data_IF_553743114382
#
_entry.id   IF_553743114382
#
_cell.length_a   1.000
_cell.length_b   1.000
_cell.length_c   1.000
_cell.angle_alpha   90.00
_cell.angle_beta   90.00
_cell.angle_gamma   90.00
#
_symmetry.space_group_name_H-M   'P 1'
#
loop_
_entity.id
_entity.type
_entity.pdbx_description
1 polymer ?
#
# COMPACT_ATOMS: atom_id res chain seq x y z
N UNK A 1 1.74 -5.12 12.29
CA UNK A 1 2.07 -3.90 11.75
C UNK A 1 1.46 -3.05 10.94
N UNK A 2 1.98 -3.96 9.37
CA UNK A 2 1.88 -3.05 8.12
C UNK A 2 0.24 -3.12 7.78
N UNK A 3 -0.38 -3.81 8.29
CA UNK A 3 -1.75 -3.80 8.51
C UNK A 3 -2.58 -2.53 8.69
N UNK A 4 -2.63 -2.62 10.24
CA UNK A 4 -2.62 -0.57 10.56
C UNK A 4 -2.58 0.20 10.11
N UNK A 5 -1.03 0.43 9.26
CA UNK A 5 -0.92 1.22 7.82
C UNK A 5 -1.44 1.19 6.71
N UNK A 6 -2.04 -0.01 6.05
CA UNK A 6 -2.31 -0.06 4.78
C UNK A 6 -4.17 0.59 5.14
N UNK A 7 -4.40 0.05 5.92
CA UNK A 7 -6.00 -0.53 6.36
C UNK A 7 -6.63 0.97 6.97
N UNK A 8 -6.09 1.03 7.71
CA UNK A 8 -6.44 2.54 9.04
C UNK A 8 -6.32 3.63 8.56
N UNK A 9 -4.72 4.13 8.16
CA UNK A 9 -4.01 5.15 8.43
C UNK A 9 -4.46 5.33 6.76
N UNK A 10 -4.03 4.46 6.16
CA UNK A 10 -3.97 5.10 4.35
C UNK A 10 -4.91 5.06 4.03
N UNK A 11 -5.70 3.64 4.24
CA UNK A 11 -7.25 3.22 3.50
C UNK A 11 -6.72 2.73 1.82
N UNK A 12 -5.58 2.58 2.12
CA UNK A 12 -5.35 1.92 0.42
C UNK A 12 -5.62 0.12 0.56
N UNK A 13 -5.77 -0.51 1.52
CA UNK A 13 -6.00 -2.12 1.31
C UNK A 13 -7.21 -2.05 2.35
N UNK A 14 -7.47 -3.83 1.83
CA UNK A 14 -9.41 -4.07 2.56
C UNK A 14 -8.31 -5.68 3.49
N UNK A 15 -9.00 -5.47 4.37
CA UNK A 15 -8.35 -6.68 5.65
C UNK A 15 -9.32 -7.54 4.97
N UNK A 16 -9.18 -8.80 4.82
CA UNK A 16 -10.29 -9.89 4.17
C UNK A 16 -9.62 -10.93 5.41
N UNK A 17 -8.93 -11.11 6.35
CA UNK A 17 -8.68 -11.87 7.61
C UNK A 17 -7.92 -11.05 8.47
N UNK A 18 -7.90 -12.13 9.67
CA UNK A 18 -7.21 -11.67 10.67
C UNK A 18 -6.34 -12.99 11.58
N UNK A 19 -5.46 -13.03 11.80
CA UNK A 19 -4.63 -14.12 12.45
C UNK A 19 -4.14 -15.78 11.97
N UNK A 20 -2.89 -15.96 11.72
CA UNK A 20 -2.74 -16.83 10.94
C UNK A 20 -2.96 -18.42 10.57
N UNK A 21 -4.15 -18.52 11.30
CA UNK A 21 -4.74 -19.75 11.20
C UNK A 21 -6.03 -19.69 11.01
N UNK A 22 -6.54 -18.53 10.47
CA UNK A 22 -7.91 -17.88 10.46
C UNK A 22 -8.29 -18.46 8.99
N UNK A 23 -9.27 -19.22 8.80
CA UNK A 23 -9.58 -19.31 7.31
C UNK A 23 -10.83 -18.66 7.26
N UNK A 24 -10.80 -17.90 5.96
CA UNK A 24 -11.80 -16.60 5.32
C UNK A 24 -12.92 -17.47 4.88
N UNK A 25 -14.53 -17.06 4.46
CA UNK A 25 -15.38 -17.69 4.21
C UNK A 25 -14.83 -17.33 2.60
N UNK A 26 -15.04 -18.25 1.79
CA UNK A 26 -15.07 -18.22 0.40
C UNK A 26 -15.82 -17.02 -0.30
N UNK A 27 -17.13 -17.20 -0.19
CA UNK A 27 -18.10 -16.57 -0.53
C UNK A 27 -17.60 -14.96 -0.46
N UNK A 28 -17.41 -14.68 0.85
CA UNK A 28 -16.83 -13.25 1.38
C UNK A 28 -16.01 -12.95 0.63
N UNK A 29 -14.46 -13.67 0.47
CA UNK A 29 -13.18 -13.35 -0.25
C UNK A 29 -13.68 -13.41 -1.28
N UNK A 30 -14.10 -14.00 -2.31
CA UNK A 30 -14.67 -13.59 -3.67
C UNK A 30 -15.55 -12.67 -4.10
N UNK A 31 -16.12 -12.11 -3.57
CA UNK A 31 -16.83 -10.92 -3.49
C UNK A 31 -15.64 -9.83 -3.17
N UNK A 32 -14.84 -9.95 -2.07
CA UNK A 32 -14.21 -8.48 -1.77
C UNK A 32 -13.35 -8.99 -3.10
N UNK A 33 -12.49 -9.51 -3.57
CA UNK A 33 -11.84 -9.71 -4.78
C UNK A 33 -12.81 -9.31 -5.96
N UNK A 34 -13.67 -9.99 -6.25
CA UNK A 34 -14.31 -9.05 -7.42
C UNK A 34 -14.42 -7.46 -7.23
N UNK A 35 -15.02 -7.21 -6.07
CA UNK A 35 -15.37 -5.62 -6.35
C UNK A 35 -14.14 -5.20 -6.30
N UNK A 36 -12.74 -5.51 -5.74
CA UNK A 36 -11.50 -4.79 -6.06
C UNK A 36 -10.91 -4.46 -6.97
N UNK A 37 -11.60 -5.41 -7.95
CA UNK A 37 -10.81 -5.80 -9.27
C UNK A 37 -11.62 -4.64 -10.07
N UNK A 38 -13.31 -4.80 -9.84
CA UNK A 38 -14.53 -3.99 -10.59
C UNK A 38 -13.90 -2.57 -10.46
N UNK A 39 -13.63 -2.01 -9.12
CA UNK A 39 -14.33 -0.38 -8.67
C UNK A 39 -13.08 0.25 -9.71
N UNK A 40 -13.24 0.45 -10.18
CA UNK A 40 -12.05 1.19 -10.79
C UNK A 40 -11.86 2.67 -10.19
N UNK A 41 -12.67 3.43 -9.61
CA UNK A 41 -12.98 4.79 -9.19
C UNK A 41 -12.26 5.21 -7.82
N UNK A 42 -12.58 4.65 -6.29
CA UNK A 42 -12.83 5.38 -5.35
C UNK A 42 -11.22 4.58 -4.67
N UNK A 43 -10.95 3.57 -4.69
CA UNK A 43 -9.88 2.66 -4.05
C UNK A 43 -8.60 3.10 -4.87
N UNK A 44 -8.53 3.04 -6.58
CA UNK A 44 -7.63 3.68 -7.17
C UNK A 44 -7.15 5.12 -6.96
N UNK A 45 -7.80 5.68 -6.94
CA UNK A 45 -7.67 7.17 -6.47
C UNK A 45 -6.34 7.50 -5.05
N UNK A 46 -6.25 7.12 -4.48
CA UNK A 46 -5.66 6.66 -2.96
C UNK A 46 -4.47 5.45 -3.26
N UNK A 47 -4.73 4.87 -3.67
CA UNK A 47 -3.53 3.78 -4.09
C UNK A 47 -2.30 4.79 -5.18
N UNK A 48 -3.28 5.09 -6.36
CA UNK A 48 -2.77 6.20 -7.10
C UNK A 48 -1.37 7.17 -6.47
N UNK A 49 -2.00 8.24 -5.90
CA UNK A 49 -1.42 8.95 -5.19
C UNK A 49 -0.39 8.47 -4.31
N UNK A 50 -0.79 7.38 -3.02
CA UNK A 50 0.52 6.81 -2.64
C UNK A 50 1.53 6.15 -3.52
N UNK A 51 1.30 5.57 -4.78
CA UNK A 51 2.02 5.47 -5.88
C UNK A 51 3.13 6.37 -5.99
N UNK A 52 2.33 7.74 -6.43
CA UNK A 52 2.52 8.59 -6.93
C UNK A 52 4.24 9.27 -6.45
N UNK A 53 3.69 9.34 -5.03
CA UNK A 53 4.66 9.99 -4.02
C UNK A 53 5.43 8.87 -3.63
N UNK A 54 5.59 7.65 -3.69
CA UNK A 54 6.41 6.62 -3.26
C UNK A 54 7.30 6.75 -4.73
N UNK A 55 7.13 7.58 -6.23
CA UNK A 55 7.86 7.09 -7.58
C UNK A 55 8.39 8.75 -7.06
N UNK A 56 7.81 9.56 -7.12
CA UNK A 56 8.22 10.96 -6.65
C UNK A 56 9.67 10.78 -5.67
N UNK A 57 9.27 10.37 -4.54
CA UNK A 57 10.83 10.57 -3.88
C UNK A 57 12.16 9.46 -4.14
N UNK A 58 11.55 8.84 -4.97
CA UNK A 58 12.74 7.93 -5.55
C UNK A 58 13.36 8.41 -6.78
N UNK A 59 12.60 9.41 -7.70
CA UNK A 59 13.00 9.53 -8.69
C UNK A 59 13.58 10.93 -8.71
N UNK A 60 15.26 11.24 -8.08
CA UNK A 60 15.48 12.63 -7.64
C UNK A 60 14.77 13.13 -6.82
N UNK A 61 13.96 12.71 -5.90
CA UNK A 61 12.94 13.11 -4.72
C UNK A 61 14.27 13.16 -3.34
N UNK A 62 13.33 12.68 -2.40
CA UNK A 62 13.71 12.65 -0.72
C UNK A 62 14.13 11.13 -0.83
N UNK A 63 14.19 10.02 -0.98
CA UNK A 63 14.97 8.78 -0.74
C UNK A 63 15.94 9.02 -1.67
N UNK A 64 15.90 9.70 -2.87
CA UNK A 64 17.35 9.47 -3.68
C UNK A 64 18.33 10.82 -2.83
N UNK A 65 17.50 11.63 -2.17
CA UNK A 65 18.68 12.80 -1.56
C UNK A 65 19.37 12.23 -0.57
N UNK A 66 18.30 11.35 0.44
CA UNK A 66 18.92 10.82 1.30
C UNK A 66 19.62 9.86 1.42
N UNK A 67 19.60 8.74 -0.22
CA UNK A 67 20.64 8.24 -0.17
C UNK A 67 21.71 8.84 -0.83
N UNK A 68 22.09 9.84 -1.48
CA UNK A 68 23.30 10.33 -1.60
C UNK A 68 23.50 11.05 -0.10
N UNK A 69 23.23 11.57 0.72
CA UNK A 69 23.76 11.86 1.91
C UNK A 69 24.38 10.64 2.83
N UNK A 70 23.63 9.87 2.87
CA UNK A 70 24.33 8.68 3.18
C UNK A 70 25.80 8.20 2.89
N UNK A 71 25.85 7.88 1.38
CA UNK A 71 26.60 7.87 0.47
C UNK A 71 28.31 9.00 0.88
N UNK A 72 27.76 9.86 1.25
CA UNK A 72 28.59 11.01 1.39
C UNK A 72 29.30 10.84 2.86
N UNK A 73 27.78 10.60 3.91
CA UNK A 73 28.51 10.05 5.25
C UNK A 73 29.65 9.39 5.37
N UNK A 74 29.30 7.94 4.81
CA UNK A 74 30.33 6.58 4.85
C UNK A 74 31.28 6.48 4.03
N UNK A 75 31.54 7.46 3.25
CA UNK A 75 33.10 7.62 2.38
C UNK A 75 34.17 8.57 3.51
#
# INVERSE_FOLDING_TARGET
MNAILLVVELKVATRVCEGAQTVPNSDELARVVAESVSNQETGNERVGKLRRAALDAIKGGSSSKDLDKLAMHVS
#
